data_IF_112318879602
#
_entry.id   IF_112318879602
#
_cell.length_a   1.000
_cell.length_b   1.000
_cell.length_c   1.000
_cell.angle_alpha   90.00
_cell.angle_beta   90.00
_cell.angle_gamma   90.00
#
_symmetry.space_group_name_H-M   'P 1'
#
loop_
_entity.id
_entity.type
_entity.pdbx_description
1 polymer ?
#
# COMPACT_ATOMS: atom_id res chain seq x y z
N UNK A 1 -15.09 0.72 11.68
CA UNK A 1 -14.38 1.09 10.02
C UNK A 1 -14.15 -0.37 9.85
N UNK A 2 -14.20 -1.31 10.46
CA UNK A 2 -13.73 -2.71 10.14
C UNK A 2 -12.08 -2.93 9.55
N UNK A 3 -11.09 -2.16 10.68
CA UNK A 3 -9.79 -2.77 10.61
C UNK A 3 -9.39 -3.21 11.52
N UNK A 4 -8.41 -3.71 11.05
CA UNK A 4 -7.56 -4.39 12.04
C UNK A 4 -6.31 -3.37 11.94
N UNK A 5 -6.02 -3.24 13.65
CA UNK A 5 -4.37 -3.39 13.93
C UNK A 5 -3.36 -4.52 13.62
N UNK A 6 -2.39 -3.95 13.01
CA UNK A 6 -1.50 -4.79 12.33
C UNK A 6 -0.31 -4.19 13.78
N UNK A 7 0.31 -3.10 13.60
CA UNK A 7 1.08 -2.89 14.38
C UNK A 7 1.22 -1.83 15.06
N UNK A 8 1.95 -1.63 16.22
CA UNK A 8 1.60 -0.12 16.76
C UNK A 8 3.51 -0.44 17.50
N UNK A 9 4.10 0.92 16.75
CA UNK A 9 5.29 1.62 17.68
C UNK A 9 5.19 2.84 17.97
N UNK A 10 6.04 2.69 18.92
CA UNK A 10 6.54 4.13 19.75
C UNK A 10 8.30 4.49 19.41
N UNK A 11 8.63 5.14 18.76
CA UNK A 11 10.16 5.65 18.28
C UNK A 11 10.29 6.75 18.79
N UNK A 12 12.17 6.62 18.81
CA UNK A 12 12.66 8.18 18.09
C UNK A 12 13.62 8.42 17.39
N UNK A 13 13.73 8.65 16.87
CA UNK A 13 14.48 9.03 15.43
C UNK A 13 14.93 10.79 15.35
N UNK A 14 16.27 10.55 14.79
CA UNK A 14 16.70 12.04 15.17
C UNK A 14 16.31 13.25 15.95
N UNK A 15 16.15 12.78 17.04
CA UNK A 15 15.40 13.49 18.07
C UNK A 15 14.06 13.29 18.06
N UNK A 16 13.15 13.18 17.19
CA UNK A 16 11.77 12.77 17.10
C UNK A 16 11.02 11.90 17.74
N UNK A 17 9.71 11.68 18.39
CA UNK A 17 9.25 10.97 18.44
C UNK A 17 8.33 10.40 17.40
N UNK A 18 7.81 9.81 17.13
CA UNK A 18 6.75 8.69 16.45
C UNK A 18 6.20 7.76 16.88
N UNK A 19 4.70 8.07 17.00
CA UNK A 19 3.63 7.02 17.08
C UNK A 19 3.67 6.34 15.73
N UNK A 20 3.78 5.06 15.33
CA UNK A 20 3.45 4.47 14.03
C UNK A 20 2.54 3.85 14.40
N UNK A 21 1.23 3.77 13.63
CA UNK A 21 0.00 2.88 13.72
C UNK A 21 -0.39 2.14 12.54
N UNK A 22 -0.25 1.24 12.42
CA UNK A 22 -0.70 0.25 11.22
C UNK A 22 -1.54 -0.58 11.09
N UNK A 23 -2.19 -0.36 10.27
CA UNK A 23 -3.86 -0.83 10.16
C UNK A 23 -3.98 -1.31 8.79
N UNK A 24 -4.97 -2.25 8.45
CA UNK A 24 -5.19 -2.93 7.69
C UNK A 24 -7.34 -3.59 7.35
N UNK A 25 -7.58 -4.00 6.16
CA UNK A 25 -8.48 -4.35 6.26
C UNK A 25 -8.69 -5.26 4.94
N UNK A 26 -9.90 -6.30 5.19
CA UNK A 26 -9.84 -7.43 3.80
C UNK A 26 -10.19 -6.36 2.53
N UNK A 27 -9.52 -6.69 1.59
CA UNK A 27 -9.90 -5.77 0.06
C UNK A 27 -8.49 -4.62 0.55
N UNK A 28 -7.74 -4.33 0.90
CA UNK A 28 -6.84 -2.84 1.81
C UNK A 28 -7.50 -2.50 1.63
N UNK A 29 -6.88 -0.94 1.96
CA UNK A 29 -6.89 0.52 2.70
C UNK A 29 -6.87 1.79 1.46
N UNK A 30 -7.29 2.20 1.01
CA UNK A 30 -6.80 3.64 0.38
C UNK A 30 -6.42 4.85 1.27
N UNK A 31 -5.81 5.73 0.72
CA UNK A 31 -5.55 7.08 0.89
C UNK A 31 -6.43 7.27 1.58
N UNK A 32 -7.96 8.06 1.51
CA UNK A 32 -8.56 8.58 1.91
C UNK A 32 -9.02 8.28 3.06
N UNK A 33 -9.11 6.89 3.02
CA UNK A 33 -9.55 5.83 4.65
C UNK A 33 -8.64 6.28 5.41
N UNK A 34 -7.39 5.69 5.26
CA UNK A 34 -6.19 6.11 6.10
C UNK A 34 -6.13 8.05 6.35
N UNK A 35 -6.68 8.53 5.99
CA UNK A 35 -6.38 10.11 6.26
C UNK A 35 -7.26 9.98 7.16
N UNK A 36 -8.46 9.49 7.24
CA UNK A 36 -9.61 9.64 8.33
C UNK A 36 -9.11 8.67 9.17
N UNK A 37 -8.67 7.81 9.47
CA UNK A 37 -8.25 6.82 10.00
C UNK A 37 -7.29 7.70 11.32
N UNK A 38 -6.45 8.29 10.90
CA UNK A 38 -5.16 9.79 11.42
C UNK A 38 -5.72 10.73 12.05
N UNK A 39 -6.96 11.60 11.27
CA UNK A 39 -7.81 12.31 11.57
C UNK A 39 -8.76 12.14 12.99
N UNK A 40 -9.21 11.00 12.83
CA UNK A 40 -9.85 10.23 14.03
C UNK A 40 -9.47 9.76 15.49
N UNK A 41 -7.79 9.03 15.26
CA UNK A 41 -7.00 8.86 15.83
C UNK A 41 -6.25 9.89 16.53
N UNK A 42 -5.89 11.03 16.22
CA UNK A 42 -5.38 12.03 15.92
C UNK A 42 -6.20 13.09 17.18
N UNK A 43 -7.98 13.14 16.94
CA UNK A 43 -8.55 13.42 17.91
C UNK A 43 -8.48 12.55 19.29
N UNK A 44 -8.73 11.17 19.22
CA UNK A 44 -8.56 10.62 20.63
C UNK A 44 -7.29 10.60 21.14
N UNK A 45 -6.72 10.74 20.80
CA UNK A 45 -5.31 10.98 21.72
C UNK A 45 -5.15 12.62 22.43
N UNK A 46 -5.22 13.72 21.33
CA UNK A 46 -5.69 14.87 22.28
C UNK A 46 -6.56 14.38 22.77
N UNK A 47 -7.78 14.29 23.15
CA UNK A 47 -8.72 14.21 24.00
C UNK A 47 -8.37 13.50 25.56
N UNK A 48 -8.11 12.09 25.43
CA UNK A 48 -7.36 11.39 26.23
C UNK A 48 -5.79 11.60 26.78
N UNK A 49 -4.73 12.49 25.56
CA UNK A 49 -3.75 12.76 26.16
C UNK A 49 -2.88 11.53 27.46
N UNK A 50 -2.84 10.48 26.40
CA UNK A 50 -2.24 9.34 27.38
C UNK A 50 -0.44 9.43 27.30
N UNK A 51 0.11 10.50 26.30
CA UNK A 51 1.45 10.30 26.13
C UNK A 51 1.65 12.35 26.50
N UNK A 52 2.58 11.82 27.68
CA UNK A 52 2.88 13.38 28.11
C UNK A 52 3.84 14.08 26.97
N UNK A 53 4.43 13.38 26.38
CA UNK A 53 5.67 13.76 25.47
C UNK A 53 4.72 14.23 23.98
N UNK A 54 5.51 15.37 23.39
CA UNK A 54 5.32 15.87 22.06
C UNK A 54 5.48 14.32 20.66
N UNK A 55 4.97 14.04 19.97
CA UNK A 55 5.13 13.22 19.22
C UNK A 55 4.31 13.45 17.80
N UNK A 56 5.23 12.62 16.75
CA UNK A 56 4.24 12.60 15.60
C UNK A 56 3.30 11.26 15.47
N UNK A 57 2.05 11.40 14.72
CA UNK A 57 1.29 10.66 14.67
C UNK A 57 1.62 9.81 13.14
N UNK A 58 1.53 9.11 12.50
CA UNK A 58 1.93 8.05 11.73
C UNK A 58 1.00 7.22 11.84
N UNK A 59 -0.07 7.03 10.24
CA UNK A 59 -1.36 6.13 10.26
C UNK A 59 -0.58 5.16 8.73
N UNK A 60 -0.12 4.05 8.27
CA UNK A 60 0.17 3.61 7.25
C UNK A 60 -0.46 2.06 7.13
N UNK A 61 -0.91 1.50 6.14
CA UNK A 61 -1.21 0.25 5.83
C UNK A 61 0.45 -0.55 5.62
N UNK A 62 0.54 -1.58 6.14
CA UNK A 62 2.06 -2.92 5.77
C UNK A 62 1.47 -3.33 3.97
N UNK A 63 0.12 -3.03 4.01
CA UNK A 63 -0.24 -3.67 2.56
C UNK A 63 0.27 -2.37 1.25
N UNK A 64 -0.06 -1.67 1.78
CA UNK A 64 0.27 -0.59 1.01
C UNK A 64 1.94 -0.31 0.26
N UNK A 65 1.84 -0.04 -1.02
CA UNK A 65 3.02 -0.05 -2.07
C UNK A 65 4.07 -1.17 -1.25
N UNK A 66 3.11 -2.61 -1.15
CA UNK A 66 4.00 -3.51 -1.19
C UNK A 66 4.99 -4.01 -1.96
N UNK A 67 6.27 -4.06 -2.11
CA UNK A 67 6.63 -5.21 -3.09
C UNK A 67 6.59 -6.24 -3.51
N UNK A 68 6.02 -6.52 -4.49
CA UNK A 68 5.69 -8.07 -4.96
C UNK A 68 7.10 -8.72 -5.58
N UNK A 69 7.30 -10.12 -5.20
CA UNK A 69 8.34 -10.81 -5.14
C UNK A 69 7.79 -12.81 -5.67
N UNK A 70 7.32 -12.86 -4.82
CA UNK A 70 6.54 -14.26 -4.96
C UNK A 70 4.99 -14.48 -5.60
N UNK A 71 5.35 -15.48 -6.67
CA UNK A 71 3.72 -15.78 -6.69
C UNK A 71 2.69 -16.05 -5.66
N UNK A 72 2.98 -16.44 -4.51
CA UNK A 72 2.01 -15.85 -3.35
C UNK A 72 1.73 -14.41 -3.29
N UNK A 73 2.84 -13.66 -3.37
CA UNK A 73 2.79 -12.14 -3.29
C UNK A 73 1.53 -11.53 -4.48
N UNK A 74 2.19 -11.95 -5.78
CA UNK A 74 0.92 -11.40 -7.37
C UNK A 74 -0.15 -12.41 -6.78
N UNK A 75 -0.76 -13.60 -6.38
CA UNK A 75 -2.12 -14.32 -6.08
C UNK A 75 -2.30 -12.92 -5.35
N UNK A 76 -1.83 -12.75 -4.24
CA UNK A 76 -2.36 -11.58 -3.41
C UNK A 76 -3.01 -10.78 -3.70
N UNK A 77 -1.96 -9.94 -4.69
CA UNK A 77 -2.26 -8.24 -5.07
C UNK A 77 -3.85 -8.57 -6.47
N UNK A 78 -3.75 -10.02 -6.80
CA UNK A 78 -4.94 -10.00 -7.60
C UNK A 78 -6.47 -9.28 -7.18
N UNK A 79 -6.97 -8.37 -7.59
CA UNK A 79 -7.99 -7.34 -7.38
C UNK A 79 -7.88 -6.07 -7.23
N UNK A 80 -6.26 -5.52 -6.78
CA UNK A 80 -5.34 -4.49 -6.32
C UNK A 80 -4.97 -3.77 -6.89
N UNK A 81 -4.82 -2.28 -6.94
CA UNK A 81 -3.88 -1.77 -7.47
C UNK A 81 -2.56 -1.76 -7.50
N UNK A 82 -1.97 -1.91 -8.33
CA UNK A 82 -0.67 -2.12 -8.73
C UNK A 82 0.29 -0.51 -9.36
N UNK A 83 1.81 -0.98 -9.21
CA UNK A 83 2.53 -0.48 -10.31
C UNK A 83 3.12 -1.32 -10.51
N UNK A 84 3.45 -1.55 -11.78
CA UNK A 84 4.84 -2.58 -12.18
C UNK A 84 5.90 -1.65 -13.52
N UNK A 85 6.63 -1.96 -12.86
CA UNK A 85 8.02 -1.26 -13.67
C UNK A 85 8.55 -2.39 -14.66
N UNK A 86 8.59 -2.20 -15.63
CA UNK A 86 9.30 -3.47 -16.80
C UNK A 86 10.89 -2.97 -17.26
N UNK A 87 11.67 -4.24 -17.24
CA UNK A 87 12.62 -4.13 -17.71
C UNK A 87 13.27 -3.21 -19.70
N UNK A 88 12.21 -3.87 -20.67
CA UNK A 88 12.07 -3.26 -21.73
C UNK A 88 10.37 -2.50 -22.01
N UNK A 89 9.98 -1.57 -22.96
CA UNK A 89 9.06 -1.36 -23.36
C UNK A 89 8.46 -2.47 -23.64
N UNK A 90 6.62 -2.65 -22.69
CA UNK A 90 5.70 -3.32 -23.14
C UNK A 90 4.71 -2.08 -23.85
N UNK A 91 4.19 -2.67 -25.09
CA UNK A 91 3.01 -1.98 -25.58
C UNK A 91 3.70 -0.45 -25.44
N UNK A 92 4.41 0.06 -25.56
CA UNK A 92 4.77 1.25 -25.77
C UNK A 92 5.55 1.98 -24.59
N UNK A 93 5.39 0.97 -23.57
CA UNK A 93 5.67 2.36 -21.78
C UNK A 93 6.61 0.99 -20.97
N UNK A 94 7.10 1.76 -19.96
CA UNK A 94 7.97 0.82 -19.05
C UNK A 94 6.98 0.84 -17.77
N UNK A 95 5.81 1.45 -17.44
CA UNK A 95 5.32 2.15 -16.00
C UNK A 95 4.11 1.73 -16.53
N UNK A 96 3.56 0.32 -15.80
CA UNK A 96 1.98 0.29 -15.60
C UNK A 96 1.13 0.33 -14.19
N UNK A 97 0.03 1.67 -14.03
CA UNK A 97 -0.59 1.38 -13.19
C UNK A 97 -2.34 1.54 -13.27
N UNK A 98 -2.50 0.32 -12.95
CA UNK A 98 -4.17 -0.28 -12.36
C UNK A 98 -4.03 -1.43 -11.61
N UNK A 99 -5.06 -2.22 -12.34
CA UNK A 99 -5.66 -3.38 -10.92
C UNK A 99 -4.85 -4.45 -11.39
N UNK A 100 -4.33 -5.85 -10.69
CA UNK A 100 -4.10 -6.72 -11.11
C UNK A 100 -5.04 -7.46 -11.61
N UNK A 101 -5.20 -8.09 -12.34
CA UNK A 101 -6.66 -9.10 -12.71
C UNK A 101 -6.10 -10.58 -12.58
N UNK A 102 -4.44 -10.87 -13.02
CA UNK A 102 -3.65 -11.96 -12.74
C UNK A 102 -2.58 -11.72 -12.80
N UNK A 103 -2.40 -12.57 -11.11
CA UNK A 103 -0.91 -12.84 -10.78
C UNK A 103 -0.24 -13.65 -11.26
N UNK A 104 -0.45 -14.90 -12.35
CA UNK A 104 -0.02 -15.55 -12.77
C UNK A 104 1.31 -14.93 -13.97
N UNK A 105 1.40 -15.81 -15.00
CA UNK A 105 2.35 -15.35 -15.58
C UNK A 105 2.10 -15.70 -17.37
N UNK A 106 1.87 -14.57 -18.58
CA UNK A 106 2.14 -13.31 -18.08
C UNK A 106 1.13 -12.19 -16.41
N UNK A 107 1.66 -11.33 -16.05
CA UNK A 107 0.47 -10.89 -15.45
C UNK A 107 -0.53 -9.84 -16.41
N UNK A 108 -1.49 -10.21 -15.98
CA UNK A 108 -2.34 -9.37 -16.40
C UNK A 108 -2.68 -7.73 -15.39
N UNK A 109 -2.60 -6.91 -16.10
CA UNK A 109 -3.10 -5.68 -15.49
C UNK A 109 -4.13 -4.55 -16.40
N UNK A 110 -5.22 -4.12 -15.65
CA UNK A 110 -5.69 -3.62 -16.25
C UNK A 110 -5.93 -1.53 -16.16
N UNK A 111 -5.26 -1.03 -17.55
CA UNK A 111 -4.71 -0.09 -17.60
C UNK A 111 -5.94 0.73 -18.03
N UNK A 112 -6.57 1.89 -17.65
CA UNK A 112 -7.99 2.81 -18.69
C UNK A 112 -8.81 1.46 -19.14
N UNK A 113 -9.03 0.61 -18.25
CA UNK A 113 -10.10 -0.32 -19.05
C UNK A 113 -9.42 -1.06 -19.47
N UNK A 114 -8.63 -1.45 -20.23
CA UNK A 114 -7.57 -2.14 -20.72
C UNK A 114 -6.70 -3.18 -20.28
N UNK A 115 -6.67 -4.10 -20.91
CA UNK A 115 -5.60 -5.56 -20.11
C UNK A 115 -4.46 -5.35 -20.94
N UNK A 116 -3.44 -5.11 -19.69
CA UNK A 116 -2.10 -5.55 -20.85
C UNK A 116 -1.51 -6.58 -20.01
N UNK A 117 -0.78 -7.65 -21.02
CA UNK A 117 -0.18 -8.84 -20.32
C UNK A 117 1.24 -8.19 -20.28
N UNK A 118 1.79 -8.54 -19.43
CA UNK A 118 3.25 -8.35 -18.98
C UNK A 118 3.99 -9.80 -18.34
N UNK A 119 4.94 -10.18 -19.34
CA UNK A 119 6.19 -11.22 -18.65
C UNK A 119 6.26 -11.00 -17.60
N UNK A 120 6.16 -11.76 -16.71
CA UNK A 120 7.19 -11.86 -15.73
C UNK A 120 8.54 -11.57 -15.66
N UNK A 121 9.29 -12.18 -16.45
CA UNK A 121 10.65 -12.16 -17.07
C UNK A 121 11.00 -10.66 -17.59
N UNK A 122 10.01 -9.63 -17.70
CA UNK A 122 10.69 -8.31 -17.58
C UNK A 122 10.02 -7.38 -16.89
N UNK A 123 9.38 -8.15 -15.91
CA UNK A 123 9.19 -7.16 -14.47
C UNK A 123 10.47 -7.16 -13.72
N UNK A 124 10.17 -6.07 -13.84
CA UNK A 124 11.90 -5.10 -12.69
C UNK A 124 11.33 -4.85 -11.45
N UNK A 125 10.05 -4.41 -10.92
CA UNK A 125 9.95 -3.83 -9.98
C UNK A 125 8.01 -3.97 -10.36
N UNK A 126 7.30 -4.78 -9.03
CA UNK A 126 6.31 -4.56 -8.83
C UNK A 126 5.76 -4.29 -7.32
N UNK A 127 4.44 -3.58 -7.15
CA UNK A 127 4.42 -3.27 -6.23
C UNK A 127 3.27 -2.61 -6.09
N UNK A 128 2.17 -2.78 -4.61
CA UNK A 128 1.10 -2.43 -4.91
C UNK A 128 0.70 -1.31 -4.59
N UNK A 129 0.04 -0.05 -5.19
CA UNK A 129 0.01 1.26 -4.78
C UNK A 129 -1.20 1.59 -4.33
N UNK A 130 -1.39 3.25 -3.95
CA UNK A 130 -2.41 3.42 -3.23
C UNK A 130 -2.98 3.64 -4.28
N UNK A 131 -4.02 3.54 -3.59
CA UNK A 131 -4.95 4.80 -4.87
C UNK A 131 -5.64 6.15 -4.49
N UNK A 132 -4.82 7.30 -4.59
CA UNK A 132 -5.15 8.40 -4.24
C UNK A 132 -5.47 9.49 -5.00
#
# INVERSE_FOLDING_TARGET
MGLELVHLEFVKEHGVRYLRIFVDKPGGIGVDELARVNEALSRRLDDEDPISESYILEVSSPGAERVLKTDREFAWAEGKFVRIETREPVDGATVFEGTLRSGADPLVVEVDGRPVAIPRAQVKLARRAMIG
#
